data_IF_286191861809
#
_entry.id   IF_286191861809
#
_cell.length_a   1.000
_cell.length_b   1.000
_cell.length_c   1.000
_cell.angle_alpha   90.00
_cell.angle_beta   90.00
_cell.angle_gamma   90.00
#
_symmetry.space_group_name_H-M   'P 1'
#
loop_
_entity.id
_entity.type
_entity.pdbx_description
1 polymer ?
#
# COMPACT_ATOMS: atom_id res chain seq x y z
N UNK A 1 48.61 17.90 -13.47
CA UNK A 1 48.22 16.96 -12.45
C UNK A 1 46.26 16.63 -13.10
N UNK A 2 46.24 15.84 -12.93
CA UNK A 2 44.90 15.35 -13.60
C UNK A 2 44.20 14.92 -12.16
N UNK A 3 43.39 15.78 -11.73
CA UNK A 3 42.89 15.43 -10.40
C UNK A 3 41.48 14.48 -11.11
N UNK A 4 41.35 13.15 -10.88
CA UNK A 4 40.47 12.47 -10.71
C UNK A 4 39.58 12.59 -9.95
N UNK A 5 38.25 12.87 -10.25
CA UNK A 5 37.45 12.69 -9.41
C UNK A 5 36.67 11.09 -9.58
N UNK A 6 36.97 10.43 -8.42
CA UNK A 6 36.00 9.24 -7.85
C UNK A 6 34.60 9.75 -7.67
N UNK A 7 34.41 9.18 -8.95
CA UNK A 7 33.06 8.24 -8.66
C UNK A 7 32.55 7.87 -7.64
N UNK A 8 31.81 8.32 -6.62
CA UNK A 8 31.46 7.33 -5.43
C UNK A 8 30.47 6.70 -6.15
N UNK A 9 30.49 5.47 -6.02
CA UNK A 9 29.58 4.89 -6.44
C UNK A 9 28.39 3.85 -5.34
N UNK A 10 27.40 4.99 -5.34
CA UNK A 10 26.23 5.57 -5.13
C UNK A 10 25.46 4.41 -4.24
N UNK A 11 25.42 3.26 -3.67
CA UNK A 11 24.82 1.93 -3.73
C UNK A 11 24.96 1.37 -2.22
N UNK A 12 25.40 2.55 -1.23
CA UNK A 12 24.75 2.20 -0.13
C UNK A 12 23.49 2.67 0.27
N UNK A 13 22.97 1.31 0.65
CA UNK A 13 21.39 1.53 0.94
C UNK A 13 20.52 1.07 0.00
N UNK A 14 21.04 0.90 -1.09
CA UNK A 14 20.29 0.62 -2.00
C UNK A 14 19.81 -0.86 -2.19
N UNK A 15 18.33 -1.20 -2.22
CA UNK A 15 18.18 -3.03 -1.95
C UNK A 15 18.13 -4.03 -3.69
N UNK A 16 18.21 -5.14 -3.23
CA UNK A 16 18.79 -5.46 -4.76
C UNK A 16 17.56 -5.66 -5.57
N UNK A 17 17.30 -6.45 -6.75
CA UNK A 17 15.76 -6.67 -7.29
C UNK A 17 15.02 -7.40 -6.23
N UNK A 18 15.65 -8.70 -5.78
CA UNK A 18 15.04 -9.10 -5.17
C UNK A 18 14.38 -8.97 -3.81
N UNK A 19 14.98 -7.97 -2.96
CA UNK A 19 14.91 -7.62 -1.86
C UNK A 19 13.66 -6.60 -2.38
N UNK A 20 13.94 -5.46 -3.23
CA UNK A 20 13.10 -4.69 -4.01
C UNK A 20 11.83 -5.20 -4.31
N UNK A 21 11.72 -6.19 -4.90
CA UNK A 21 10.26 -7.05 -5.06
C UNK A 21 9.86 -7.23 -3.68
N UNK A 22 10.71 -7.81 -2.31
CA UNK A 22 9.83 -8.06 -1.34
C UNK A 22 9.14 -6.39 -0.52
N UNK A 23 9.63 -5.58 -1.39
CA UNK A 23 8.60 -4.12 -0.69
C UNK A 23 7.99 -4.01 -1.63
N UNK A 24 7.29 -4.76 -2.62
CA UNK A 24 6.60 -4.04 -3.75
C UNK A 24 4.80 -4.96 -3.58
N UNK A 25 3.89 -4.02 -3.20
CA UNK A 25 2.84 -4.86 -3.15
C UNK A 25 2.23 -4.39 -4.93
N UNK A 26 1.88 -5.39 -5.95
CA UNK A 26 1.59 -5.29 -7.35
C UNK A 26 0.01 -5.14 -6.80
N UNK A 27 -0.63 -4.49 -7.74
CA UNK A 27 -1.64 -4.17 -7.92
C UNK A 27 -2.70 -4.26 -9.41
N UNK A 28 -4.05 -4.62 -9.31
CA UNK A 28 -5.05 -4.38 -10.20
C UNK A 28 -6.14 -4.01 -9.51
N UNK A 29 -6.36 -2.66 -9.36
CA UNK A 29 -7.69 -2.61 -8.78
C UNK A 29 -8.34 -1.44 -9.27
N UNK A 30 -8.14 -1.16 -10.33
CA UNK A 30 -8.74 0.03 -11.09
C UNK A 30 -10.56 -0.93 -11.50
N UNK A 31 -11.69 -0.39 -11.96
CA UNK A 31 -13.01 -1.08 -12.20
C UNK A 31 -13.04 -1.65 -13.30
N UNK A 32 -12.26 -1.17 -14.59
CA UNK A 32 -12.51 -2.23 -15.85
C UNK A 32 -11.26 -3.47 -15.55
N UNK A 33 -10.33 -3.54 -15.28
CA UNK A 33 -9.04 -4.92 -15.32
C UNK A 33 -9.82 -5.70 -15.51
N UNK A 34 -9.21 -6.46 -16.43
CA UNK A 34 -10.00 -7.78 -16.69
C UNK A 34 -9.75 -9.15 -16.40
N UNK A 35 -10.02 -10.02 -15.92
CA UNK A 35 -9.45 -11.31 -15.79
C UNK A 35 -7.81 -11.64 -16.65
N UNK A 36 -7.60 -11.27 -17.35
CA UNK A 36 -6.79 -11.36 -18.23
C UNK A 36 -5.37 -10.93 -17.46
N UNK A 37 -6.19 -9.64 -17.23
CA UNK A 37 -5.01 -8.82 -16.31
C UNK A 37 -4.87 -9.20 -15.32
N UNK A 38 -5.45 -9.56 -14.70
CA UNK A 38 -5.51 -10.50 -13.36
C UNK A 38 -4.38 -12.01 -13.38
N UNK A 39 -4.31 -12.27 -14.38
CA UNK A 39 -3.72 -13.51 -14.70
C UNK A 39 -2.16 -12.52 -14.65
N UNK A 40 -2.06 -11.65 -15.90
CA UNK A 40 -0.90 -11.26 -15.81
C UNK A 40 -0.27 -10.45 -14.48
N UNK A 41 -1.24 -9.87 -13.57
CA UNK A 41 -0.38 -9.29 -12.60
C UNK A 41 -0.21 -10.88 -11.56
N UNK A 42 -0.58 -11.94 -11.61
CA UNK A 42 -0.08 -12.84 -10.92
C UNK A 42 0.94 -13.69 -11.39
N UNK A 43 0.98 -13.93 -12.72
CA UNK A 43 2.60 -13.96 -13.37
C UNK A 43 3.45 -13.15 -13.11
N UNK A 44 3.24 -12.20 -13.07
CA UNK A 44 4.37 -11.05 -12.80
C UNK A 44 4.76 -10.92 -11.39
N UNK A 45 4.19 -11.19 -10.22
CA UNK A 45 4.54 -11.61 -9.01
C UNK A 45 5.18 -12.73 -8.63
N UNK A 46 4.48 -13.98 -9.75
CA UNK A 46 5.46 -15.01 -9.49
C UNK A 46 6.52 -14.86 -9.91
N UNK A 47 7.41 -14.24 -11.41
CA UNK A 47 8.44 -13.96 -11.58
C UNK A 47 8.89 -13.20 -10.84
N UNK A 48 8.29 -12.55 -10.82
CA UNK A 48 9.62 -11.18 -9.69
C UNK A 48 9.85 -11.46 -8.47
N UNK A 49 8.64 -12.44 -7.58
CA UNK A 49 8.54 -12.62 -6.53
C UNK A 49 7.74 -11.37 -5.64
N UNK A 50 7.01 -10.44 -6.21
CA UNK A 50 6.66 -9.92 -5.40
C UNK A 50 5.98 -10.08 -3.94
N UNK A 51 5.93 -9.30 -2.60
CA UNK A 51 5.11 -9.65 -1.60
C UNK A 51 3.81 -9.88 -1.80
N UNK A 52 3.34 -9.50 -1.92
CA UNK A 52 1.74 -9.26 -2.01
C UNK A 52 0.98 -8.79 -3.96
N UNK A 53 -0.11 -9.17 -3.86
CA UNK A 53 -1.20 -9.43 -5.32
C UNK A 53 -2.58 -8.99 -4.59
N UNK A 54 -2.62 -7.24 -5.07
CA UNK A 54 -4.12 -6.69 -4.55
C UNK A 54 -4.61 -6.74 -6.09
N UNK A 55 -6.14 -6.92 -5.60
CA UNK A 55 -7.27 -6.86 -6.98
C UNK A 55 -9.13 -6.31 -5.60
N UNK A 56 -9.45 -6.01 -7.02
CA UNK A 56 -10.57 -5.70 -6.42
C UNK A 56 -11.63 -7.07 -5.61
N UNK A 57 -12.09 -7.09 -4.79
CA UNK A 57 -12.88 -8.24 -3.95
C UNK A 57 -13.64 -9.54 -5.02
N UNK A 58 -13.98 -8.84 -5.91
CA UNK A 58 -14.56 -9.73 -7.09
C UNK A 58 -13.56 -10.94 -7.25
N UNK A 59 -12.42 -10.61 -7.28
CA UNK A 59 -11.37 -11.65 -7.73
C UNK A 59 -10.34 -11.93 -6.95
N UNK A 60 -10.25 -11.50 -5.44
CA UNK A 60 -9.57 -12.05 -4.22
C UNK A 60 -9.88 -13.61 -4.45
N UNK A 61 -10.69 -14.53 -3.95
CA UNK A 61 -11.01 -15.48 -3.98
C UNK A 61 -10.26 -16.48 -5.36
N UNK A 62 -10.24 -16.34 -6.26
CA UNK A 62 -9.54 -15.94 -7.77
C UNK A 62 -7.86 -16.21 -7.65
N UNK A 63 -7.62 -15.19 -7.35
CA UNK A 63 -6.01 -14.61 -6.76
C UNK A 63 -5.34 -15.80 -5.60
N UNK A 64 -6.49 -15.81 -4.59
CA UNK A 64 -5.77 -16.86 -3.69
C UNK A 64 -5.31 -18.42 -4.18
N UNK A 65 -6.72 -18.85 -4.83
CA UNK A 65 -5.99 -19.95 -5.99
C UNK A 65 -5.07 -20.05 -6.55
N UNK A 66 -4.96 -18.78 -7.41
CA UNK A 66 -3.96 -18.65 -8.34
C UNK A 66 -2.35 -18.81 -7.51
N UNK A 67 -2.28 -18.24 -6.25
CA UNK A 67 -0.74 -18.41 -5.54
C UNK A 67 -1.41 -19.83 -4.84
N UNK A 68 -1.75 -20.76 -4.64
CA UNK A 68 -1.50 -22.08 -4.15
C UNK A 68 -0.15 -22.41 -4.80
N UNK A 69 0.90 -22.94 -3.85
CA UNK A 69 1.79 -22.95 -4.22
C UNK A 69 2.82 -22.13 -3.92
N UNK A 70 2.41 -20.74 -4.00
CA UNK A 70 3.36 -19.90 -3.50
C UNK A 70 3.51 -19.23 -2.13
N UNK A 71 3.85 -20.06 -1.53
CA UNK A 71 3.95 -19.47 -0.12
C UNK A 71 4.55 -17.69 0.56
N UNK A 72 5.17 -17.36 -0.48
CA UNK A 72 5.92 -16.31 0.02
C UNK A 72 4.94 -14.79 -0.48
N UNK A 73 4.28 -15.22 -1.37
CA UNK A 73 3.33 -14.38 -1.97
C UNK A 73 1.85 -14.51 -1.56
N UNK A 74 1.48 -13.08 -0.89
CA UNK A 74 0.39 -12.97 -0.54
C UNK A 74 -0.80 -12.87 -0.98
N UNK A 75 -2.04 -13.26 -1.35
CA UNK A 75 -3.27 -12.32 -1.70
C UNK A 75 -3.65 -11.17 -1.21
N UNK A 76 -3.55 -10.08 -1.41
CA UNK A 76 -4.15 -8.91 -0.65
C UNK A 76 -5.80 -8.26 -0.85
N UNK A 77 -6.66 -8.01 0.12
CA UNK A 77 -7.57 -7.27 -0.18
C UNK A 77 -7.99 -5.81 -0.06
N UNK A 78 -8.74 -5.52 -0.57
CA UNK A 78 -9.61 -4.13 -0.15
C UNK A 78 -10.25 -3.78 0.36
N UNK A 79 -10.51 -2.88 0.72
CA UNK A 79 -11.93 -2.59 1.89
C UNK A 79 -12.49 -1.27 1.85
N UNK A 80 -13.47 -0.98 1.46
CA UNK A 80 -14.03 0.30 1.42
C UNK A 80 -13.57 1.19 0.39
N UNK A 81 -13.19 0.65 -0.79
CA UNK A 81 -12.27 0.77 -1.94
C UNK A 81 -12.83 1.78 -3.10
N UNK A 82 -12.96 2.93 -3.70
CA UNK A 82 -11.86 3.12 -3.10
C UNK A 82 -12.17 4.60 -2.74
N UNK A 83 -13.32 4.30 -2.11
CA UNK A 83 -14.25 5.92 -1.46
C UNK A 83 -14.32 5.90 0.36
N UNK A 84 -13.78 4.53 0.85
CA UNK A 84 -14.08 4.75 2.29
C UNK A 84 -14.98 5.14 2.99
N UNK A 85 -16.29 5.42 2.54
CA UNK A 85 -17.58 6.33 2.62
C UNK A 85 -18.60 4.50 3.25
N UNK A 86 -17.97 3.18 3.30
CA UNK A 86 -19.07 2.25 3.58
C UNK A 86 -19.24 2.37 5.12
N UNK A 87 -20.24 2.06 5.88
CA UNK A 87 -20.22 1.84 7.36
C UNK A 87 -19.73 1.13 7.93
N UNK A 88 -19.17 1.00 9.25
CA UNK A 88 -18.17 0.37 9.73
C UNK A 88 -18.72 -0.88 9.94
N UNK A 89 -20.25 -1.27 9.91
CA UNK A 89 -20.47 -3.17 9.85
C UNK A 89 -19.84 -3.39 8.40
N UNK A 90 -20.40 -2.57 7.52
CA UNK A 90 -20.52 -2.84 5.92
C UNK A 90 -18.35 -3.47 6.12
N UNK A 91 -17.89 -2.43 6.26
CA UNK A 91 -16.22 -2.68 6.16
C UNK A 91 -15.45 -3.83 7.51
N UNK A 92 -16.35 -3.66 8.24
CA UNK A 92 -16.28 -5.17 9.35
C UNK A 92 -16.50 -6.64 8.41
N UNK A 93 -17.60 -6.57 7.73
CA UNK A 93 -17.87 -7.79 6.84
C UNK A 93 -16.92 -8.22 6.06
N UNK A 94 -16.64 -6.49 5.09
CA UNK A 94 -15.36 -6.91 3.76
C UNK A 94 -14.25 -7.64 4.81
N UNK A 95 -13.70 -7.46 5.62
CA UNK A 95 -12.75 -7.68 6.45
C UNK A 95 -12.94 -9.19 6.49
N UNK A 96 -13.73 -9.58 6.90
CA UNK A 96 -14.31 -11.04 7.63
C UNK A 96 -14.53 -12.13 6.25
N UNK A 97 -15.10 -11.57 5.25
CA UNK A 97 -15.68 -12.22 4.01
C UNK A 97 -13.94 -11.82 3.27
N UNK A 98 -13.09 -11.09 3.35
CA UNK A 98 -11.86 -11.67 2.68
C UNK A 98 -10.64 -12.12 3.15
N UNK A 99 -10.63 -12.43 4.57
CA UNK A 99 -9.99 -13.33 5.25
C UNK A 99 -10.30 -14.73 4.77
N UNK A 100 -11.49 -14.76 5.44
CA UNK A 100 -12.12 -16.27 5.04
C UNK A 100 -11.72 -16.71 3.72
N UNK A 101 -11.74 -16.01 2.53
CA UNK A 101 -11.16 -16.25 1.30
C UNK A 101 -9.78 -16.48 1.06
N UNK A 102 -8.92 -16.30 2.27
CA UNK A 102 -7.51 -16.38 2.07
C UNK A 102 -6.30 -15.43 1.88
N UNK A 103 -6.95 -14.02 2.09
CA UNK A 103 -6.00 -12.72 2.14
C UNK A 103 -5.61 -12.53 3.19
N UNK A 104 -4.19 -12.64 2.80
CA UNK A 104 -2.77 -12.45 3.83
C UNK A 104 -2.93 -11.07 4.58
N UNK A 105 -3.33 -9.69 3.76
CA UNK A 105 -3.28 -8.54 4.00
C UNK A 105 -4.32 -7.95 3.41
N UNK A 106 -4.78 -6.88 4.40
CA UNK A 106 -5.95 -6.05 3.48
C UNK A 106 -5.30 -4.52 3.98
N UNK A 107 -6.14 -3.74 2.58
CA UNK A 107 -6.02 -2.64 2.48
C UNK A 107 -6.96 -1.63 2.68
N UNK A 108 -7.42 -1.01 3.71
CA UNK A 108 -8.90 -0.43 3.89
C UNK A 108 -8.33 1.24 3.70
N UNK A 109 -9.60 2.11 3.18
CA UNK A 109 -9.78 3.15 3.36
C UNK A 109 -10.38 3.78 4.52
N UNK A 110 -9.57 4.82 4.91
CA UNK A 110 -10.70 5.55 6.10
C UNK A 110 -11.61 5.92 5.90
N UNK A 111 -12.09 6.21 6.51
CA UNK A 111 -13.25 7.14 6.50
C UNK A 111 -13.26 8.78 6.59
N UNK A 112 -13.08 9.00 5.15
CA UNK A 112 -12.81 10.56 4.75
C UNK A 112 -13.53 11.78 5.01
N UNK A 113 -15.20 10.98 5.08
CA UNK A 113 -15.81 11.68 4.92
C UNK A 113 -16.19 12.07 7.14
N UNK A 114 -16.20 11.48 7.41
CA UNK A 114 -15.95 11.65 8.92
C UNK A 114 -15.01 12.23 9.52
N UNK A 115 -13.89 11.85 8.75
CA UNK A 115 -12.93 12.98 9.55
C UNK A 115 -12.15 14.21 8.95
N UNK A 116 -13.18 14.39 7.75
CA UNK A 116 -13.12 16.04 7.15
C UNK A 116 -14.06 16.95 7.65
N UNK A 117 -14.69 16.20 8.69
CA UNK A 117 -16.29 16.99 9.45
C UNK A 117 -15.89 16.87 10.74
N UNK A 118 -14.28 16.70 11.19
CA UNK A 118 -13.48 17.12 12.56
C UNK A 118 -14.39 15.57 13.39
N UNK A 119 -14.85 14.06 13.13
CA UNK A 119 -15.40 13.15 14.23
C UNK A 119 -14.12 12.06 14.10
N UNK A 120 -12.92 12.90 14.64
CA UNK A 120 -11.84 11.80 14.62
C UNK A 120 -12.15 10.41 15.81
N UNK A 121 -12.93 10.87 16.61
CA UNK A 121 -13.64 9.42 17.45
C UNK A 121 -13.94 8.27 16.31
N UNK A 122 -15.13 8.79 15.17
CA UNK A 122 -15.88 7.93 14.54
C UNK A 122 -14.96 7.20 13.38
N UNK A 123 -13.93 7.83 12.97
CA UNK A 123 -12.63 7.72 11.85
C UNK A 123 -11.96 6.58 12.89
N UNK A 124 -11.64 6.88 14.04
CA UNK A 124 -10.84 5.82 14.77
C UNK A 124 -11.43 4.46 15.05
N UNK A 125 -12.41 4.52 15.61
CA UNK A 125 -13.61 3.61 16.06
C UNK A 125 -13.76 2.65 14.64
N UNK A 126 -14.51 2.86 13.31
CA UNK A 126 -13.91 2.72 12.01
C UNK A 126 -12.84 2.14 11.71
N UNK A 127 -11.71 2.23 12.37
CA UNK A 127 -10.17 1.61 12.04
C UNK A 127 -10.56 0.34 12.98
N UNK A 128 -10.47 0.80 13.90
CA UNK A 128 -10.40 0.07 15.05
C UNK A 128 -11.63 -1.88 15.09
N UNK A 129 -12.55 -0.92 14.82
CA UNK A 129 -13.42 -2.44 14.17
C UNK A 129 -13.23 -3.13 13.19
N UNK A 130 -12.08 -2.63 12.04
CA UNK A 130 -12.03 -3.34 11.30
C UNK A 130 -10.68 -3.95 11.41
N UNK A 131 -10.04 -3.72 12.33
CA UNK A 131 -8.49 -4.49 12.55
C UNK A 131 -9.00 -5.24 13.45
N UNK A 132 -9.66 -5.37 14.38
CA UNK A 132 -10.21 -6.33 15.46
C UNK A 132 -10.61 -7.48 14.47
N UNK A 133 -11.38 -6.89 13.41
CA UNK A 133 -12.60 -8.27 12.31
C UNK A 133 -11.29 -8.93 11.74
N UNK A 134 -10.31 -8.58 11.43
CA UNK A 134 -9.15 -9.18 10.67
C UNK A 134 -8.04 -10.04 11.22
N UNK A 135 -8.35 -9.41 12.64
CA UNK A 135 -7.77 -10.99 13.62
C UNK A 135 -6.22 -10.51 13.42
N UNK A 136 -5.05 -11.50 13.06
CA UNK A 136 -4.06 -11.66 12.67
C UNK A 136 -3.73 -11.33 10.91
N UNK A 137 -4.42 -10.70 10.58
CA UNK A 137 -4.27 -10.44 9.14
C UNK A 137 -3.74 -8.56 9.40
N UNK A 138 -2.48 -8.07 8.77
CA UNK A 138 -2.09 -6.41 9.27
C UNK A 138 -3.05 -5.88 8.13
N UNK A 139 -3.44 -4.84 8.65
CA UNK A 139 -4.39 -4.09 7.84
C UNK A 139 -3.56 -2.62 7.67
N UNK A 140 -3.85 -2.33 6.38
CA UNK A 140 -2.92 -1.49 5.77
C UNK A 140 -4.09 -0.14 5.47
N UNK A 141 -4.04 1.14 6.61
CA UNK A 141 -4.95 2.30 6.37
C UNK A 141 -4.60 3.14 5.49
N UNK A 142 -5.19 3.31 4.09
CA UNK A 142 -4.91 4.44 3.32
C UNK A 142 -6.02 5.47 3.60
N UNK A 143 -5.18 7.12 4.26
CA UNK A 143 -5.40 8.10 4.81
C UNK A 143 -5.78 9.03 3.95
N UNK A 144 -5.70 8.62 1.90
CA UNK A 144 -5.75 9.32 0.64
C UNK A 144 -5.16 11.03 1.34
N UNK A 145 -4.06 10.53 1.30
CA UNK A 145 -3.07 12.10 1.54
C UNK A 145 -3.23 13.49 0.43
N UNK A 146 -3.96 13.15 -1.18
CA UNK A 146 -4.30 14.39 -1.80
C UNK A 146 -5.19 14.96 -1.19
N UNK A 147 -6.25 14.60 -0.64
CA UNK A 147 -7.23 15.42 0.17
C UNK A 147 -7.12 16.06 1.39
N UNK A 148 -5.93 15.66 2.12
CA UNK A 148 -5.84 16.41 3.24
C UNK A 148 -4.37 17.22 3.10
N UNK A 149 -4.38 18.58 3.95
CA UNK A 149 -3.42 19.03 4.81
C UNK A 149 -2.54 18.50 5.27
N UNK A 150 -1.47 19.50 6.04
CA UNK A 150 0.00 18.82 6.27
C UNK A 150 -0.67 18.37 8.19
N UNK A 151 -1.69 19.28 8.54
CA UNK A 151 -1.95 19.10 9.75
C UNK A 151 -3.07 17.96 9.98
N UNK A 152 -3.96 17.64 8.71
CA UNK A 152 -4.65 16.38 8.58
C UNK A 152 -3.92 15.23 9.04
N UNK A 153 -2.70 15.34 7.96
CA UNK A 153 -1.73 13.58 7.39
C UNK A 153 -1.33 13.39 9.07
N UNK A 154 -0.63 14.62 9.57
CA UNK A 154 0.00 14.02 10.86
C UNK A 154 -1.50 13.39 11.91
N UNK A 155 -2.60 14.21 12.03
CA UNK A 155 -3.70 13.61 12.78
C UNK A 155 -4.17 12.57 12.38
N UNK A 156 -4.31 12.07 10.68
CA UNK A 156 -4.66 10.68 10.15
C UNK A 156 -3.55 9.45 10.58
N UNK A 157 -2.43 9.48 10.74
CA UNK A 157 -1.18 9.11 11.29
C UNK A 157 -1.63 8.38 12.76
N UNK A 158 -1.65 9.56 13.29
CA UNK A 158 -2.20 9.56 14.85
C UNK A 158 -3.17 8.27 15.12
N UNK A 159 -4.50 8.76 14.40
CA UNK A 159 -5.57 7.63 14.64
C UNK A 159 -5.12 6.36 14.31
N UNK A 160 -4.46 6.27 12.87
CA UNK A 160 -4.03 5.03 12.42
C UNK A 160 -3.08 4.14 13.77
N UNK A 161 -2.23 5.10 14.06
CA UNK A 161 -1.28 4.42 15.27
C UNK A 161 -2.36 3.92 16.68
N UNK A 162 -3.33 4.92 17.22
CA UNK A 162 -4.34 4.75 18.31
C UNK A 162 -4.98 3.65 17.72
N UNK A 163 -5.19 3.04 16.34
CA UNK A 163 -6.49 2.19 16.18
C UNK A 163 -6.19 0.98 15.62
N UNK A 164 -4.94 0.70 16.12
CA UNK A 164 -3.83 -0.61 15.70
C UNK A 164 -3.58 -1.14 14.23
N UNK A 165 -3.81 -0.12 13.56
CA UNK A 165 -2.88 -0.58 12.11
C UNK A 165 -1.72 -1.18 12.57
N UNK A 166 -1.43 -1.98 10.67
CA UNK A 166 -0.42 -2.27 10.66
C UNK A 166 0.97 -1.30 9.96
N UNK A 167 -0.04 -0.95 9.06
CA UNK A 167 0.74 0.70 8.41
C UNK A 167 -0.38 1.26 8.12
N UNK A 168 -0.06 2.74 7.93
CA UNK A 168 -0.47 4.11 6.88
C UNK A 168 0.06 4.06 5.92
N UNK A 169 -0.92 4.17 5.00
CA UNK A 169 -0.54 3.95 3.72
C UNK A 169 -1.45 5.46 2.81
N UNK A 170 -0.07 6.08 1.70
CA UNK A 170 -0.60 6.88 1.45
C UNK A 170 -1.95 7.51 0.34
N UNK A 171 -2.02 6.68 -0.33
CA UNK A 171 -3.54 6.90 -1.36
C UNK A 171 -3.77 5.62 -1.85
N UNK A 172 -4.93 5.59 -2.36
CA UNK A 172 -5.53 4.48 -3.47
C UNK A 172 -4.85 4.41 -4.60
N UNK A 173 -4.32 5.64 -4.99
CA UNK A 173 -4.18 5.84 -6.31
C UNK A 173 -5.34 5.82 -7.59
N UNK A 174 -6.63 6.33 -7.15
CA UNK A 174 -7.47 6.24 -8.11
C UNK A 174 -7.62 7.63 -8.05
N UNK A 175 -7.41 8.76 -6.89
CA UNK A 175 -6.85 10.24 -6.97
C UNK A 175 -5.95 10.94 -8.22
N UNK A 176 -6.56 12.04 -9.25
CA UNK A 176 -5.38 12.15 -10.21
C UNK A 176 -4.04 12.79 -9.70
N UNK A 177 -4.20 13.16 -8.69
CA UNK A 177 -3.37 13.95 -7.88
C UNK A 177 -2.19 12.54 -7.13
N UNK A 178 -0.57 12.72 -7.52
CA UNK A 178 -0.17 11.51 -6.93
C UNK A 178 0.22 11.93 -5.81
N UNK A 179 0.46 10.83 -4.66
CA UNK A 179 1.79 11.02 -3.55
C UNK A 179 2.66 11.85 -3.78
N UNK A 180 2.98 12.68 -3.08
CA UNK A 180 4.35 13.80 -3.20
C UNK A 180 5.28 13.14 -1.83
N UNK A 181 6.63 13.69 -2.16
CA UNK A 181 7.70 13.18 -0.95
C UNK A 181 7.47 13.91 -0.31
N UNK A 182 7.06 14.74 0.07
CA UNK A 182 6.99 15.88 1.25
C UNK A 182 5.92 15.24 2.08
N UNK A 183 4.77 14.96 1.62
CA UNK A 183 3.83 14.11 2.26
C UNK A 183 4.22 12.86 2.76
N UNK A 184 4.91 11.99 2.47
CA UNK A 184 5.74 10.89 2.78
C UNK A 184 6.30 11.49 4.15
N UNK A 185 7.55 12.60 3.51
CA UNK A 185 7.96 13.02 4.95
C UNK A 185 7.62 13.46 6.27
N UNK A 186 6.11 13.77 5.89
CA UNK A 186 5.13 14.30 7.10
C UNK A 186 4.84 13.31 7.31
N UNK A 187 3.94 12.14 7.16
CA UNK A 187 3.62 10.89 7.76
C UNK A 187 4.86 10.21 8.66
N UNK A 188 5.92 9.77 7.90
CA UNK A 188 7.34 9.31 8.48
C UNK A 188 7.41 10.27 10.27
N UNK A 189 7.89 11.69 10.04
CA UNK A 189 7.82 11.90 10.96
C UNK A 189 7.20 12.36 11.99
N UNK A 190 5.76 12.25 11.70
CA UNK A 190 4.41 12.29 12.42
C UNK A 190 4.18 10.36 13.28
N UNK A 191 4.62 9.18 12.31
CA UNK A 191 4.64 7.63 12.80
C UNK A 191 5.96 7.71 13.45
N UNK A 192 7.09 8.23 13.39
CA UNK A 192 7.98 8.61 14.07
C UNK A 192 8.71 6.81 14.53
N UNK A 193 8.99 5.64 13.98
CA UNK A 193 8.52 4.23 14.25
C UNK A 193 7.48 3.51 15.02
N UNK A 194 6.41 3.88 15.12
CA UNK A 194 5.44 3.75 15.63
C UNK A 194 4.88 2.80 15.21
N UNK A 195 4.60 3.19 13.50
CA UNK A 195 3.91 2.04 12.72
C UNK A 195 4.35 2.26 11.25
N UNK A 196 4.14 1.47 10.33
CA UNK A 196 4.96 0.90 9.12
C UNK A 196 4.16 1.72 8.18
N UNK A 197 4.99 2.53 7.20
CA UNK A 197 4.65 3.39 5.94
C UNK A 197 4.76 2.51 5.32
N UNK A 198 3.37 2.79 4.21
CA UNK A 198 3.40 2.07 2.50
C UNK A 198 3.09 4.36 1.76
N UNK A 199 3.86 3.58 0.54
CA UNK A 199 3.93 4.82 -0.16
C UNK A 199 3.04 3.92 -1.36
N UNK A 200 1.92 4.90 -1.70
CA UNK A 200 1.22 4.03 -3.16
C UNK A 200 0.58 5.30 -3.95
N UNK A 201 -0.01 5.33 -5.37
CA UNK A 201 -0.84 6.34 -6.12
C UNK A 201 0.03 7.18 -6.79
N UNK A 202 0.92 6.89 -7.98
CA UNK A 202 1.58 7.58 -9.09
C UNK A 202 3.04 7.25 -9.14
N UNK A 203 3.84 6.57 -7.96
CA UNK A 203 5.00 5.41 -8.14
C UNK A 203 5.09 4.91 -9.92
N UNK A 204 6.23 5.80 -10.20
CA UNK A 204 6.35 5.11 -12.06
C UNK A 204 7.93 5.06 -11.87
N UNK A 205 9.24 5.66 -10.42
CA UNK A 205 10.34 5.46 -11.33
C UNK A 205 11.36 5.01 -9.94
N UNK A 206 12.48 3.80 -9.96
CA UNK A 206 13.18 4.02 -9.06
C UNK A 206 13.63 4.86 -8.20
N UNK A 207 14.02 6.04 -8.59
CA UNK A 207 14.31 7.23 -7.88
C UNK A 207 13.32 7.60 -6.73
N UNK A 208 11.46 7.66 -7.44
CA UNK A 208 10.83 7.93 -6.18
C UNK A 208 10.59 6.51 -5.39
N UNK A 209 10.99 5.49 -5.36
CA UNK A 209 11.40 3.99 -4.23
C UNK A 209 11.97 4.64 -3.17
N UNK A 210 13.39 5.12 -4.08
CA UNK A 210 14.79 5.40 -3.32
C UNK A 210 14.37 6.68 -2.18
N UNK A 211 14.00 7.40 -3.16
CA UNK A 211 13.64 8.89 -1.86
C UNK A 211 12.62 8.88 -1.00
N UNK A 212 11.44 7.63 -1.49
CA UNK A 212 10.32 7.19 -0.62
C UNK A 212 10.88 6.20 1.02
N UNK A 213 11.75 5.57 -0.10
CA UNK A 213 12.54 5.05 0.97
C UNK A 213 13.58 5.59 2.34
N UNK A 214 13.94 6.27 1.54
CA UNK A 214 14.84 7.07 2.34
C UNK A 214 13.68 8.02 3.62
N UNK A 215 12.84 8.19 3.07
CA UNK A 215 11.93 9.20 3.96
C UNK A 215 11.03 8.28 5.10
N UNK A 216 11.62 6.92 5.22
CA UNK A 216 10.76 5.55 5.53
C UNK A 216 9.87 4.85 5.47
N UNK A 217 9.71 4.70 4.23
CA UNK A 217 8.36 3.90 3.72
C UNK A 217 9.38 2.38 3.53
N UNK A 218 8.72 1.34 3.98
CA UNK A 218 9.05 0.04 3.88
C UNK A 218 8.12 -0.61 2.96
N UNK A 219 6.88 -0.21 2.35
CA UNK A 219 6.08 -0.82 1.49
C UNK A 219 5.44 -0.03 0.41
N UNK A 220 5.65 -0.78 -0.95
CA UNK A 220 5.08 0.74 -1.94
C UNK A 220 4.13 -0.22 -2.98
N UNK A 221 2.82 -0.02 -3.22
CA UNK A 221 1.70 -0.08 -3.80
C UNK A 221 1.77 0.53 -5.24
N UNK A 222 2.60 -0.69 -6.14
CA UNK A 222 2.63 -0.18 -7.67
C UNK A 222 1.56 -1.04 -8.77
N UNK A 223 0.60 -0.41 -10.04
CA UNK A 223 -0.01 -1.18 -10.37
C UNK A 223 0.74 -2.12 -11.98
N UNK A 224 0.72 -2.97 -12.19
CA UNK A 224 0.98 -3.82 -12.83
C UNK A 224 2.41 -3.39 -13.54
N UNK A 225 1.70 -2.55 -14.91
CA UNK A 225 2.50 -1.58 -15.68
C UNK A 225 3.99 -0.89 -14.89
N UNK A 226 3.94 -0.23 -13.95
CA UNK A 226 4.61 0.60 -13.14
C UNK A 226 5.77 -0.85 -12.34
N UNK A 227 5.24 -1.42 -11.40
CA UNK A 227 6.19 -2.77 -11.27
C UNK A 227 7.01 -3.14 -12.03
N UNK A 228 6.14 -3.97 -13.68
CA UNK A 228 7.21 -4.35 -14.31
C UNK A 228 8.28 -3.63 -14.75
N UNK A 229 8.01 -2.05 -15.18
CA UNK A 229 8.70 -1.28 -15.57
C UNK A 229 10.14 -1.03 -14.81
N UNK A 230 9.32 -0.77 -13.42
CA UNK A 230 10.79 -0.74 -12.54
C UNK A 230 11.44 -1.56 -12.31
N UNK A 231 11.13 -2.86 -12.29
CA UNK A 231 11.82 -4.17 -11.87
C UNK A 231 12.81 -4.41 -13.43
N UNK A 232 12.58 -4.07 -14.50
CA UNK A 232 13.30 -4.16 -15.39
C UNK A 232 14.47 -2.94 -15.32
N UNK A 233 14.08 -2.01 -15.15
CA UNK A 233 15.24 -0.89 -14.77
C UNK A 233 16.40 -1.27 -14.14
N UNK A 234 15.69 -2.50 -13.29
CA UNK A 234 17.32 -2.73 -12.04
C UNK A 234 17.69 -3.88 -12.41
N UNK A 235 17.44 -4.59 -13.98
CA UNK A 235 18.62 -5.50 -14.31
C UNK A 235 19.39 -4.72 -15.75
N UNK A 236 19.36 -3.19 -15.92
CA UNK A 236 19.87 -2.97 -16.77
C UNK A 236 21.21 -1.83 -16.36
#
# INVERSE_FOLDING_TARGET
MRTGKKQMTDTEGKWSPTELARHIDISCVQAFHTRDEIDQLVEAAKKYRFVSVFTLPVFSSYVVRKLQGEPDIQAGGVISFPGGGDTTGQKCRQARELREMGCGELDMVMNLAAFKSGEYTLAAEDIMAVTESAKDIPVKVIIETPYLTDMEIRKAVDICIMSGAAYVKSSTGWHTEKTKLEQIQIMSSQAAGRILLKAAGGIRSLDMIWDMKQAGCSRFGLGLSSACRIMKDMYV
#
